data_IF_375149662371
#
_entry.id   IF_375149662371
#
_cell.length_a   1.000
_cell.length_b   1.000
_cell.length_c   1.000
_cell.angle_alpha   90.00
_cell.angle_beta   90.00
_cell.angle_gamma   90.00
#
_symmetry.space_group_name_H-M   'P 1'
#
loop_
_entity.id
_entity.type
_entity.pdbx_description
1 polymer ?
#
# COMPACT_ATOMS: atom_id res chain seq x y z
N UNK A 1 15.77 -16.40 -13.48
CA UNK A 1 16.56 -16.28 -14.22
C UNK A 1 17.08 -14.32 -13.80
N UNK A 2 16.29 -13.70 -13.32
CA UNK A 2 16.25 -12.11 -12.82
C UNK A 2 17.40 -11.61 -11.76
N UNK A 3 17.22 -13.16 -10.89
CA UNK A 3 18.75 -12.82 -9.92
C UNK A 3 20.26 -13.24 -10.27
N UNK A 4 20.04 -14.33 -10.91
CA UNK A 4 21.55 -14.83 -11.96
C UNK A 4 21.90 -13.81 -12.29
N UNK A 5 21.11 -12.25 -13.27
CA UNK A 5 21.83 -11.52 -13.49
C UNK A 5 21.96 -9.96 -12.70
N UNK A 6 21.71 -10.15 -11.16
CA UNK A 6 21.83 -9.42 -10.05
C UNK A 6 20.80 -8.36 -9.67
N UNK A 7 19.81 -8.93 -10.59
CA UNK A 7 18.47 -7.86 -10.39
C UNK A 7 17.14 -8.65 -8.68
N UNK A 8 17.30 -7.54 -8.18
CA UNK A 8 16.08 -7.41 -7.28
C UNK A 8 14.55 -7.66 -7.62
N UNK A 9 13.83 -8.48 -7.42
CA UNK A 9 12.02 -8.23 -7.14
C UNK A 9 11.42 -8.03 -6.55
N UNK A 10 10.64 -6.44 -6.50
CA UNK A 10 10.14 -6.60 -5.80
C UNK A 10 8.19 -6.53 -6.92
N UNK A 11 7.37 -7.25 -5.70
CA UNK A 11 5.92 -7.24 -6.26
C UNK A 11 4.93 -5.96 -5.76
N UNK A 12 3.98 -5.99 -6.66
CA UNK A 12 3.31 -4.83 -5.97
C UNK A 12 2.22 -5.49 -5.44
N UNK A 13 2.19 -4.89 -3.85
CA UNK A 13 1.44 -5.33 -2.70
C UNK A 13 -0.03 -4.08 -2.26
N UNK A 14 -1.10 -5.08 -3.34
CA UNK A 14 -2.22 -3.95 -3.11
C UNK A 14 -3.36 -4.38 -2.13
N UNK A 15 -2.82 -3.91 -0.78
CA UNK A 15 -3.46 -4.54 0.33
C UNK A 15 -4.22 -3.48 1.22
N UNK A 16 -4.55 -2.06 0.49
CA UNK A 16 -5.57 -1.49 1.08
C UNK A 16 -7.26 -1.63 0.32
N UNK A 17 -7.33 -2.51 -0.98
CA UNK A 17 -8.44 -2.79 -1.59
C UNK A 17 -8.59 -4.02 -2.25
N UNK A 18 -9.40 -4.45 -2.64
CA UNK A 18 -9.58 -5.77 -3.47
C UNK A 18 -10.96 -5.10 -4.53
N UNK A 19 -10.72 -5.71 -5.84
CA UNK A 19 -11.62 -6.11 -6.42
C UNK A 19 -13.09 -6.61 -6.56
N UNK A 20 -14.16 -6.28 -6.97
CA UNK A 20 -15.22 -6.93 -6.44
C UNK A 20 -15.59 -8.54 -6.89
N UNK A 21 -14.67 -9.28 -7.04
CA UNK A 21 -14.57 -10.63 -7.33
C UNK A 21 -13.58 -11.21 -6.54
N UNK A 22 -13.24 -10.58 -5.64
CA UNK A 22 -12.60 -11.05 -4.33
C UNK A 22 -13.19 -12.37 -3.69
N UNK A 23 -13.17 -13.05 -3.78
CA UNK A 23 -13.56 -14.51 -3.29
C UNK A 23 -14.35 -14.14 -1.99
N UNK A 24 -13.80 -13.80 -0.76
CA UNK A 24 -14.48 -13.12 0.31
C UNK A 24 -15.33 -12.35 0.40
N UNK A 25 -15.24 -11.27 -0.36
CA UNK A 25 -16.55 -10.26 -0.99
C UNK A 25 -17.51 -11.25 -1.68
N UNK A 26 -17.48 -12.15 -2.53
CA UNK A 26 -18.47 -12.30 -3.24
C UNK A 26 -19.23 -13.34 -2.23
N UNK A 27 -18.82 -14.12 -1.19
CA UNK A 27 -19.44 -14.94 -0.19
C UNK A 27 -20.24 -13.90 0.27
N UNK A 28 -19.69 -12.36 1.02
CA UNK A 28 -20.58 -11.29 1.45
C UNK A 28 -21.56 -11.35 0.87
N UNK A 29 -21.41 -10.80 -0.64
CA UNK A 29 -22.68 -10.79 -1.74
C UNK A 29 -23.72 -11.89 -1.60
N UNK A 30 -23.61 -12.99 -1.59
CA UNK A 30 -24.08 -14.21 -1.51
C UNK A 30 -24.87 -14.51 -0.21
N UNK A 31 -23.94 -14.56 1.34
CA UNK A 31 -24.68 -14.91 2.23
C UNK A 31 -24.87 -13.53 3.18
N UNK A 32 -24.63 -11.96 2.80
CA UNK A 32 -24.70 -11.00 3.34
C UNK A 32 -24.01 -11.24 4.90
N UNK A 33 -25.38 -11.06 5.85
CA UNK A 33 -24.77 -11.19 7.42
C UNK A 33 -24.49 -12.46 7.84
N UNK A 34 -24.71 -13.06 7.35
CA UNK A 34 -24.57 -14.71 7.38
C UNK A 34 -22.82 -15.31 7.27
N UNK A 35 -22.71 -14.15 6.33
CA UNK A 35 -20.92 -14.43 5.87
C UNK A 35 -20.13 -14.49 6.79
N UNK A 36 -19.06 -15.33 6.61
CA UNK A 36 -18.06 -15.30 7.89
C UNK A 36 -17.02 -13.96 8.11
N UNK A 37 -16.80 -13.48 6.35
CA UNK A 37 -16.02 -12.65 5.87
C UNK A 37 -16.55 -11.39 5.94
N UNK A 38 -17.78 -10.95 6.24
CA UNK A 38 -18.19 -9.47 6.55
C UNK A 38 -17.19 -8.41 7.29
N UNK A 39 -16.65 -8.97 8.40
CA UNK A 39 -16.01 -8.18 9.34
C UNK A 39 -14.69 -7.61 8.14
N UNK A 40 -13.90 -8.60 7.36
CA UNK A 40 -13.05 -8.70 6.63
C UNK A 40 -13.11 -7.16 5.92
N UNK A 41 -14.58 -6.49 5.64
CA UNK A 41 -14.55 -5.22 4.73
C UNK A 41 -15.25 -4.21 6.13
N UNK A 42 -15.60 -3.22 5.28
CA UNK A 42 -16.21 -1.69 6.29
C UNK A 42 -17.44 -1.53 5.39
N UNK A 43 -18.41 -2.62 6.57
CA UNK A 43 -19.91 -2.87 5.76
C UNK A 43 -21.29 -2.21 6.75
N UNK A 44 -22.07 -1.44 6.01
CA UNK A 44 -22.86 -1.69 6.66
C UNK A 44 -24.22 -2.02 5.31
N UNK A 45 -25.18 -2.72 6.29
CA UNK A 45 -26.14 -3.11 5.92
C UNK A 45 -27.62 -2.33 5.86
N UNK A 46 -27.45 -1.51 6.39
CA UNK A 46 -28.76 -0.30 6.25
C UNK A 46 -28.25 0.71 5.08
N UNK A 47 -27.24 1.09 4.11
CA UNK A 47 -27.29 1.29 2.90
C UNK A 47 -27.10 0.46 1.82
N UNK A 48 -26.45 1.51 0.19
CA UNK A 48 -26.26 0.59 -0.68
C UNK A 48 -25.12 1.43 -1.32
N UNK A 49 -24.53 1.13 -2.06
CA UNK A 49 -23.64 1.23 -3.24
C UNK A 49 -24.38 1.50 -4.59
N UNK A 50 -23.67 2.42 -5.62
CA UNK A 50 -24.01 2.15 -6.99
C UNK A 50 -24.65 0.90 -7.68
N UNK A 51 -23.46 0.14 -7.11
CA UNK A 51 -24.04 -1.70 -7.76
C UNK A 51 -25.56 -2.23 -6.89
N UNK A 52 -26.23 -1.65 -6.07
CA UNK A 52 -27.47 -2.61 -5.68
C UNK A 52 -27.08 -3.48 -5.12
N UNK A 53 -25.68 -4.14 -4.25
CA UNK A 53 -26.08 -5.23 -3.71
C UNK A 53 -26.72 -5.54 -2.42
N UNK A 54 -27.62 -4.36 -1.80
CA UNK A 54 -28.32 -4.02 -0.53
C UNK A 54 -27.72 -3.93 0.33
N UNK A 55 -26.88 -3.87 0.30
CA UNK A 55 -25.30 -2.95 1.24
C UNK A 55 -24.39 -1.99 1.40
N UNK A 56 -24.19 -1.21 1.71
CA UNK A 56 -22.61 -0.11 1.64
C UNK A 56 -21.52 -0.85 1.87
N UNK A 57 -20.65 -0.51 1.57
CA UNK A 57 -19.20 -1.05 1.74
C UNK A 57 -18.35 0.57 1.42
N UNK A 58 -17.05 0.85 2.43
CA UNK A 58 -16.28 1.70 1.94
C UNK A 58 -15.15 0.87 0.95
N UNK A 59 -14.68 1.68 0.09
CA UNK A 59 -14.50 1.78 -1.50
C UNK A 59 -13.06 2.72 -1.05
N UNK A 60 -12.30 2.33 -2.33
CA UNK A 60 -11.08 3.30 -2.09
C UNK A 60 -11.31 4.85 -2.68
N UNK A 61 -11.34 5.93 -2.07
CA UNK A 61 -11.62 7.13 -2.98
C UNK A 61 -12.84 6.49 -3.25
N UNK A 62 -13.86 6.71 -3.24
CA UNK A 62 -15.23 6.60 -3.76
C UNK A 62 -15.23 5.18 -4.62
N UNK A 63 -14.46 4.88 -5.15
CA UNK A 63 -14.51 4.04 -6.38
C UNK A 63 -14.89 2.36 -5.99
N UNK A 64 -16.34 2.09 -5.95
CA UNK A 64 -16.93 1.40 -5.29
C UNK A 64 -16.30 -0.17 -6.05
N UNK A 65 -15.54 -0.21 -7.29
CA UNK A 65 -14.77 -1.28 -7.64
C UNK A 65 -13.71 -1.91 -6.97
N UNK A 66 -13.19 -1.05 -5.87
CA UNK A 66 -12.16 -1.16 -5.01
C UNK A 66 -12.26 -1.19 -3.87
N UNK A 67 -13.26 -2.34 -3.26
CA UNK A 67 -13.42 -2.62 -1.47
C UNK A 67 -12.75 -2.76 -0.92
N UNK A 68 -12.28 -1.55 0.10
CA UNK A 68 -11.73 -1.55 1.10
C UNK A 68 -11.47 -2.67 2.34
N UNK A 69 -10.66 -3.18 2.08
CA UNK A 69 -10.11 -4.02 3.35
C UNK A 69 -9.76 -3.80 4.27
N UNK A 70 -10.42 -4.45 6.45
CA UNK A 70 -10.38 -3.86 6.93
C UNK A 70 -8.85 -4.67 7.51
N UNK A 71 -7.81 -3.41 7.56
CA UNK A 71 -6.91 -4.05 7.94
C UNK A 71 -6.76 -3.93 9.38
N UNK A 72 -7.47 -3.59 10.46
CA UNK A 72 -7.54 -3.96 11.90
C UNK A 72 -8.18 -5.30 12.09
N UNK A 73 -8.73 -6.40 11.27
CA UNK A 73 -9.36 -7.64 11.23
C UNK A 73 -7.79 -8.51 11.20
N UNK A 74 -7.63 -9.11 12.71
CA UNK A 74 -6.78 -10.19 12.37
C UNK A 74 -6.27 -11.05 11.51
N UNK A 75 -7.61 -11.43 11.06
CA UNK A 75 -8.14 -12.49 9.86
C UNK A 75 -7.43 -12.28 8.50
N UNK A 76 -7.64 -10.95 8.40
CA UNK A 76 -7.43 -10.07 6.98
C UNK A 76 -5.97 -9.62 7.02
N UNK A 77 -5.48 -9.69 8.19
CA UNK A 77 -3.62 -9.26 8.04
C UNK A 77 -3.06 -10.47 7.96
N UNK A 78 -3.57 -12.11 8.89
CA UNK A 78 -3.41 -13.20 8.66
C UNK A 78 -2.85 -13.48 7.17
N UNK A 79 -4.18 -13.46 6.49
CA UNK A 79 -4.91 -14.10 5.19
C UNK A 79 -3.21 -13.41 4.16
N UNK A 80 -3.02 -11.77 4.31
CA UNK A 80 -2.50 -11.00 3.79
C UNK A 80 -1.11 -11.00 3.97
N UNK A 81 -0.39 -11.53 4.99
CA UNK A 81 0.49 -12.16 5.40
C UNK A 81 1.36 -13.40 4.89
N UNK A 82 0.41 -14.52 4.94
CA UNK A 82 0.56 -15.36 4.04
C UNK A 82 0.65 -15.53 2.89
N UNK A 83 0.63 -14.39 1.99
CA UNK A 83 0.24 -14.45 0.78
C UNK A 83 0.96 -14.09 0.86
N UNK A 84 2.01 -12.85 0.77
CA UNK A 84 3.56 -12.47 1.27
C UNK A 84 4.33 -13.76 1.36
N UNK A 85 4.77 -15.00 2.96
CA UNK A 85 5.19 -15.84 2.65
C UNK A 85 5.11 -16.48 1.44
N UNK A 86 3.97 -16.62 0.52
CA UNK A 86 3.80 -17.56 -0.32
C UNK A 86 4.48 -17.14 -1.21
N UNK A 87 4.47 -15.86 -1.58
CA UNK A 87 5.38 -14.92 -2.88
C UNK A 87 7.01 -15.19 -2.07
N UNK A 88 7.40 -15.26 -1.80
CA UNK A 88 8.48 -15.01 -1.38
C UNK A 88 9.14 -16.73 -1.37
N UNK A 89 8.19 -17.83 -0.56
CA UNK A 89 8.41 -19.10 -1.46
C UNK A 89 8.57 -19.41 -2.99
N UNK A 90 7.46 -18.93 -3.26
CA UNK A 90 7.29 -19.16 -4.93
C UNK A 90 8.12 -18.61 -5.85
N UNK A 91 7.83 -17.44 -5.45
CA UNK A 91 8.59 -16.61 -6.56
C UNK A 91 10.28 -15.94 -6.23
N UNK A 92 10.57 -16.02 -5.00
CA UNK A 92 11.70 -15.37 -4.39
C UNK A 92 11.59 -13.88 -4.46
N UNK A 93 10.91 -13.39 -4.46
CA UNK A 93 10.48 -12.01 -4.13
C UNK A 93 11.78 -11.18 -3.21
N UNK A 94 12.18 -9.95 -3.46
CA UNK A 94 13.27 -9.07 -2.56
C UNK A 94 12.48 -8.14 -1.82
N UNK A 95 11.30 -7.44 -2.00
CA UNK A 95 10.67 -6.75 -1.58
C UNK A 95 8.93 -6.54 -2.02
N UNK A 96 8.46 -5.77 -1.70
CA UNK A 96 6.96 -5.16 -1.98
C UNK A 96 7.25 -3.74 -2.21
N UNK A 97 6.60 -3.00 -3.33
CA UNK A 97 6.07 -1.96 -3.63
C UNK A 97 4.76 -1.54 -2.72
N UNK A 98 4.43 -1.11 -1.89
CA UNK A 98 2.95 -0.94 -0.92
C UNK A 98 2.00 0.26 -1.85
N UNK A 99 1.18 -0.85 -2.70
CA UNK A 99 -0.09 -0.02 -3.02
C UNK A 99 -0.33 1.16 -2.17
N UNK A 100 -0.74 2.66 -2.49
CA UNK A 100 -1.48 3.76 -1.48
C UNK A 100 -1.09 3.85 0.05
N UNK A 101 -0.05 3.31 0.24
CA UNK A 101 0.85 3.86 1.19
C UNK A 101 0.47 4.10 2.60
N UNK A 102 -0.22 4.97 1.96
CA UNK A 102 -0.46 6.91 2.92
C UNK A 102 -2.30 6.16 3.34
N UNK A 103 -2.85 5.42 2.42
CA UNK A 103 -4.31 4.95 2.77
C UNK A 103 -4.20 3.30 3.93
N UNK A 104 -2.80 2.90 4.49
CA UNK A 104 -2.55 1.64 4.92
C UNK A 104 -2.86 2.01 6.23
N UNK A 105 -3.08 1.36 7.27
CA UNK A 105 -3.56 1.19 8.51
C UNK A 105 -1.51 0.69 9.21
N UNK A 106 -1.41 2.52 10.47
CA UNK A 106 0.05 2.21 10.86
C UNK A 106 0.13 0.61 11.20
N UNK A 107 -0.57 0.36 11.76
CA UNK A 107 -0.49 -0.81 12.85
C UNK A 107 -0.14 -2.29 12.13
N UNK A 108 -1.07 -2.18 10.87
CA UNK A 108 -0.84 -3.02 9.79
C UNK A 108 0.29 -2.93 9.56
N UNK A 109 1.02 -1.62 9.03
CA UNK A 109 2.78 -1.69 8.04
C UNK A 109 3.45 -2.25 9.63
N UNK A 110 3.47 -1.73 10.92
CA UNK A 110 4.30 -2.00 11.49
C UNK A 110 4.27 -3.63 11.65
N UNK A 111 3.26 -4.29 11.64
CA UNK A 111 2.81 -5.96 11.48
C UNK A 111 4.10 -6.43 10.30
N UNK A 112 3.75 -5.49 9.53
CA UNK A 112 4.13 -6.24 7.69
C UNK A 112 5.60 -5.67 7.76
N UNK A 113 6.34 -4.64 8.59
CA UNK A 113 7.95 -4.69 9.12
C UNK A 113 8.22 -5.73 9.37
N UNK A 114 7.23 -6.14 10.11
CA UNK A 114 8.27 -7.15 11.50
C UNK A 114 7.97 -8.16 10.55
N UNK A 115 7.69 -8.63 10.03
CA UNK A 115 7.75 -10.04 9.06
C UNK A 115 8.59 -9.68 7.56
N UNK A 116 8.32 -8.41 7.11
CA UNK A 116 9.30 -8.00 6.03
C UNK A 116 11.01 -8.14 6.36
N UNK A 117 11.21 -8.26 7.83
CA UNK A 117 12.94 -8.47 8.81
C UNK A 117 12.72 -9.53 8.58
N UNK A 118 12.01 -10.81 9.16
CA UNK A 118 12.11 -12.08 9.63
C UNK A 118 12.07 -12.89 8.61
N UNK A 119 11.63 -12.55 7.38
CA UNK A 119 11.33 -13.56 6.05
C UNK A 119 12.54 -13.65 5.07
N UNK A 120 13.25 -12.74 5.13
CA UNK A 120 14.29 -12.66 3.76
C UNK A 120 15.81 -11.32 4.12
N UNK A 121 16.48 -11.79 4.54
CA UNK A 121 17.65 -10.57 4.59
C UNK A 121 17.32 -9.87 3.00
N UNK A 122 17.48 -8.32 3.70
CA UNK A 122 16.75 -7.49 2.86
C UNK A 122 16.06 -7.36 1.99
N UNK A 123 14.55 -7.50 2.79
CA UNK A 123 13.57 -7.47 2.24
C UNK A 123 13.40 -5.91 2.23
N UNK A 124 12.73 -5.58 0.99
CA UNK A 124 12.25 -4.25 0.83
C UNK A 124 11.17 -3.69 0.78
N UNK A 125 10.80 -3.02 1.59
CA UNK A 125 9.46 -2.64 1.58
C UNK A 125 9.67 -0.99 1.26
N UNK A 126 8.55 -0.28 -0.21
CA UNK A 126 8.71 1.01 -0.95
C UNK A 126 7.23 0.83 -0.58
N UNK A 127 7.01 2.13 -0.11
CA UNK A 127 5.46 2.80 0.17
C UNK A 127 5.41 3.69 -1.31
N UNK A 128 4.12 3.19 -1.53
CA UNK A 128 3.84 5.02 -2.48
C UNK A 128 3.01 5.66 -1.69
N UNK A 129 3.39 7.11 -1.44
CA UNK A 129 3.11 8.24 -0.79
C UNK A 129 2.95 9.10 -1.81
N UNK A 130 2.09 10.06 -1.63
CA UNK A 130 1.56 11.15 -3.17
C UNK A 130 2.06 12.25 -2.04
N UNK A 131 2.34 12.81 -0.85
CA UNK A 131 2.05 13.90 -0.13
C UNK A 131 2.20 14.24 1.21
N UNK A 132 2.48 14.69 1.85
CA UNK A 132 2.26 14.79 3.44
C UNK A 132 4.11 14.75 4.03
N UNK A 133 4.09 14.70 5.34
CA UNK A 133 5.00 14.18 6.07
C UNK A 133 5.52 12.87 5.85
N UNK A 134 6.52 11.74 4.85
CA UNK A 134 7.12 11.25 4.98
C UNK A 134 7.61 10.47 5.84
N UNK A 135 7.84 10.98 7.15
CA UNK A 135 8.57 10.19 8.52
C UNK A 135 7.48 9.26 9.16
N UNK A 136 6.39 9.39 8.39
CA UNK A 136 4.67 8.79 9.50
C UNK A 136 4.96 7.48 8.06
N UNK A 137 5.07 7.31 7.02
CA UNK A 137 5.22 5.87 6.39
C UNK A 137 6.85 5.65 6.36
N UNK A 138 7.79 6.21 6.84
CA UNK A 138 9.20 5.84 6.44
C UNK A 138 10.12 5.89 7.26
N UNK A 139 9.73 5.13 8.33
CA UNK A 139 10.88 4.84 9.55
C UNK A 139 11.09 3.66 9.84
N UNK A 140 11.66 3.38 10.65
CA UNK A 140 12.10 1.77 11.30
C UNK A 140 11.01 0.72 11.81
N UNK A 141 9.73 1.55 11.54
CA UNK A 141 8.53 0.70 12.26
C UNK A 141 7.34 0.70 11.18
N UNK A 142 7.81 1.21 9.70
CA UNK A 142 7.55 0.95 8.64
C UNK A 142 7.47 0.83 7.22
N UNK A 143 7.42 1.25 6.59
CA UNK A 143 8.50 1.26 5.08
C UNK A 143 10.10 1.63 5.30
N UNK A 144 11.11 1.46 4.53
CA UNK A 144 12.02 1.50 4.56
C UNK A 144 12.13 2.18 3.79
N UNK A 145 11.15 2.90 2.75
CA UNK A 145 11.45 3.92 1.71
C UNK A 145 10.09 4.27 1.37
N UNK A 146 10.01 5.69 1.01
CA UNK A 146 8.83 6.49 0.00
C UNK A 146 8.98 6.64 -1.60
N UNK A 147 7.71 6.33 -2.19
CA UNK A 147 7.60 7.45 -3.63
C UNK A 147 7.95 9.03 -2.89
N UNK A 148 8.54 9.59 -3.90
CA UNK A 148 8.79 10.76 -3.73
C UNK A 148 8.22 11.35 -4.50
N UNK A 149 7.34 11.56 -4.92
CA UNK A 149 6.46 12.16 -5.98
C UNK A 149 6.64 14.00 -5.52
N UNK A 150 6.86 14.82 -4.56
CA UNK A 150 6.97 15.84 -4.61
C UNK A 150 8.57 16.58 -4.97
N UNK A 151 9.17 15.66 -4.62
CA UNK A 151 10.84 15.72 -5.38
C UNK A 151 10.33 15.99 -7.08
N UNK A 152 9.77 14.78 -7.43
CA UNK A 152 9.66 14.80 -8.98
C UNK A 152 8.27 15.65 -9.43
N UNK A 153 7.76 16.37 -8.44
CA UNK A 153 6.82 17.16 -8.93
C UNK A 153 7.56 18.48 -9.48
N UNK A 154 8.54 18.82 -8.01
CA UNK A 154 9.53 20.02 -8.32
C UNK A 154 10.13 20.27 -9.51
N UNK A 155 11.41 19.02 -10.12
CA UNK A 155 11.33 18.87 -10.79
C UNK A 155 11.35 18.63 -12.28
N UNK A 156 9.75 18.30 -11.95
CA UNK A 156 9.07 18.48 -13.50
C UNK A 156 8.32 20.09 -13.43
N UNK A 157 8.10 20.77 -13.05
CA UNK A 157 7.11 21.52 -12.79
C UNK A 157 8.71 22.70 -13.07
N UNK A 158 9.73 22.45 -12.33
CA UNK A 158 10.68 23.79 -12.61
C UNK A 158 11.34 23.48 -14.25
N UNK A 159 11.31 22.48 -14.79
CA UNK A 159 12.16 22.57 -16.11
C UNK A 159 10.82 22.47 -17.08
N UNK A 160 9.60 22.54 -17.15
CA UNK A 160 8.61 22.95 -17.59
C UNK A 160 8.27 24.59 -17.16
N UNK A 161 8.04 25.45 -16.21
CA UNK A 161 8.35 26.61 -16.44
C UNK A 161 9.07 27.66 -16.13
N UNK A 162 10.33 27.00 -16.05
CA UNK A 162 11.72 27.83 -15.96
C UNK A 162 11.80 28.10 -14.54
N UNK A 163 10.87 27.89 -13.55
CA UNK A 163 11.45 28.46 -11.94
C UNK A 163 12.22 27.36 -11.61
N UNK A 164 13.05 27.27 -11.29
CA UNK A 164 13.95 26.48 -10.42
C UNK A 164 13.85 26.51 -9.09
N UNK A 165 13.21 27.21 -8.63
CA UNK A 165 12.99 27.69 -6.79
C UNK A 165 11.76 26.42 -6.81
N UNK A 166 11.26 25.99 -7.55
CA UNK A 166 10.62 24.88 -7.14
C UNK A 166 11.06 23.00 -6.56
N UNK A 167 12.41 23.12 -7.36
CA UNK A 167 13.57 22.09 -6.98
C UNK A 167 14.16 22.46 -5.48
N UNK A 168 14.28 23.33 -5.13
CA UNK A 168 15.00 24.17 -3.85
C UNK A 168 14.62 24.34 -2.75
N UNK A 169 12.78 24.48 -3.27
CA UNK A 169 11.79 24.15 -2.01
C UNK A 169 11.79 22.47 -1.56
N UNK A 170 11.40 21.66 -3.00
CA UNK A 170 10.95 20.19 -2.24
C UNK A 170 12.31 19.76 -1.57
N UNK A 171 13.59 19.83 -2.01
CA UNK A 171 14.99 19.44 -1.30
C UNK A 171 14.89 19.76 -0.15
N UNK A 172 14.85 21.41 0.37
CA UNK A 172 14.77 21.95 1.87
C UNK A 172 13.57 20.86 2.77
N UNK A 173 12.27 20.61 1.90
CA UNK A 173 11.42 20.03 2.99
C UNK A 173 11.94 19.26 3.23
N UNK A 174 12.53 18.26 2.56
CA UNK A 174 12.79 16.48 2.91
C UNK A 174 14.23 16.37 3.88
N UNK A 175 14.91 17.73 3.88
CA UNK A 175 16.29 17.90 4.25
C UNK A 175 15.99 17.77 5.99
N UNK A 176 14.75 17.46 6.57
CA UNK A 176 14.85 16.96 7.91
C UNK A 176 13.85 15.74 8.17
N UNK A 177 13.48 14.83 7.00
CA UNK A 177 13.55 13.47 7.48
C UNK A 177 14.75 12.66 7.59
N UNK A 178 14.03 11.67 8.65
CA UNK A 178 14.67 10.80 9.71
C UNK A 178 15.82 9.63 8.89
N UNK A 179 14.74 9.39 6.93
CA UNK A 179 15.37 8.67 6.37
C UNK A 179 15.37 9.43 4.92
N UNK A 180 16.33 9.60 4.13
CA UNK A 180 15.51 9.70 2.78
C UNK A 180 15.16 9.04 2.40
N UNK A 181 14.77 9.61 1.12
CA UNK A 181 13.38 8.47 0.13
C UNK A 181 14.50 8.51 -1.19
N UNK A 182 14.30 7.38 -1.27
CA UNK A 182 15.25 6.17 -1.91
C UNK A 182 15.02 6.54 -3.31
N UNK A 183 13.69 6.98 -3.58
CA UNK A 183 12.65 6.58 -4.77
C UNK A 183 12.50 8.41 -5.29
N UNK A 184 12.84 8.82 -6.43
CA UNK A 184 12.19 10.18 -7.26
C UNK A 184 12.13 9.90 -8.41
N UNK A 185 10.65 10.56 -8.44
CA UNK A 185 10.14 9.94 -9.60
C UNK A 185 8.54 9.45 -9.58
N UNK A 186 7.50 9.34 -10.68
CA UNK A 186 6.54 8.40 -10.74
C UNK A 186 6.82 6.89 -11.38
N UNK A 187 6.50 6.06 -10.57
CA UNK A 187 6.43 4.60 -11.40
C UNK A 187 5.46 4.58 -12.58
#
# INVERSE_FOLDING_TARGET
ALHAAGIKILFDGVFNHVGRGFWAFKDVQEKRWDSPYKDWFHISFDGNTNYNDGFWYEAWEGCNELVKLNLQNPAVKNYLFDVVRGWVRDYDIDGLRLDVAYCLDLGFLAELRGLADSIKPEFALVGETLHGDYNRWMNDHACHSVTNYECYKGLYSSFNTGNMHEISYSLNRQFGSEQWCLYTGKH
#
